data_IF_523432310648
#
_entry.id   IF_523432310648
#
_cell.length_a   1.000
_cell.length_b   1.000
_cell.length_c   1.000
_cell.angle_alpha   90.00
_cell.angle_beta   90.00
_cell.angle_gamma   90.00
#
_symmetry.space_group_name_H-M   'P 1'
#
loop_
_entity.id
_entity.type
_entity.pdbx_description
1 polymer ?
#
# COMPACT_ATOMS: atom_id res chain seq x y z
N UNK A 1 32.44 2.26 -0.57
CA UNK A 1 31.06 2.22 -1.25
C UNK A 1 30.13 1.33 -0.36
N UNK A 2 29.08 1.48 0.30
CA UNK A 2 28.29 0.38 1.18
C UNK A 2 27.62 -0.85 0.54
N UNK A 3 28.25 -1.91 0.59
CA UNK A 3 27.38 -3.14 0.57
C UNK A 3 26.25 -3.40 1.24
N UNK A 4 25.01 -3.71 0.87
CA UNK A 4 23.76 -4.31 2.15
C UNK A 4 23.12 -2.73 1.93
N UNK A 5 23.21 -2.01 1.22
CA UNK A 5 22.09 -0.71 1.42
C UNK A 5 20.77 -1.18 0.03
N UNK A 6 19.78 -0.99 1.21
CA UNK A 6 18.90 -0.62 0.21
C UNK A 6 17.90 1.15 0.25
N UNK A 7 17.71 1.57 -1.16
CA UNK A 7 17.33 2.71 -1.14
C UNK A 7 15.66 2.38 -1.70
N UNK A 8 15.18 3.43 -0.88
CA UNK A 8 13.74 3.87 -1.49
C UNK A 8 13.32 5.13 -1.68
N UNK A 9 13.02 5.23 -3.42
CA UNK A 9 12.36 6.21 -4.01
C UNK A 9 11.31 5.96 -4.34
N UNK A 10 10.71 7.58 -4.08
CA UNK A 10 9.41 7.75 -4.23
C UNK A 10 9.66 8.24 -5.88
N UNK A 11 8.23 7.25 -6.50
CA UNK A 11 7.99 7.23 -7.91
C UNK A 11 6.43 7.27 -8.04
N UNK A 12 6.29 7.47 -9.60
CA UNK A 12 4.50 7.62 -10.07
C UNK A 12 4.70 7.99 -11.40
N UNK A 13 3.89 7.69 -12.19
CA UNK A 13 3.57 8.37 -13.49
C UNK A 13 2.22 9.54 -13.64
N UNK A 14 2.82 10.34 -14.13
CA UNK A 14 1.84 11.40 -14.58
C UNK A 14 0.79 11.07 -15.18
N UNK A 15 0.08 9.85 -16.00
CA UNK A 15 -1.14 9.46 -16.42
C UNK A 15 -0.62 10.06 -18.01
N UNK A 16 -1.35 9.57 -18.93
CA UNK A 16 -1.91 9.84 -20.10
C UNK A 16 -2.63 11.90 -20.27
N UNK A 17 -2.00 12.19 -20.78
CA UNK A 17 -2.46 13.57 -21.60
C UNK A 17 -4.28 13.29 -21.92
N UNK A 18 -4.76 13.58 -21.18
CA UNK A 18 -6.15 13.01 -21.32
C UNK A 18 -6.85 14.14 -22.68
N UNK A 19 -6.76 13.81 -23.78
CA UNK A 19 -7.76 14.25 -25.10
C UNK A 19 -8.99 14.93 -24.03
N UNK A 20 -9.02 16.17 -24.89
CA UNK A 20 -10.22 16.93 -24.74
C UNK A 20 -11.54 16.66 -24.69
N UNK A 21 -11.75 15.73 -25.75
CA UNK A 21 -12.87 14.86 -25.99
C UNK A 21 -13.52 13.43 -25.31
N UNK A 22 -12.35 12.95 -24.39
CA UNK A 22 -12.48 11.94 -23.99
C UNK A 22 -12.99 12.22 -21.81
N UNK A 23 -14.08 11.26 -21.15
CA UNK A 23 -13.76 11.24 -19.93
C UNK A 23 -12.48 10.56 -19.43
N UNK A 24 -11.94 11.22 -18.99
CA UNK A 24 -10.40 10.76 -17.92
C UNK A 24 -10.94 9.17 -17.32
N UNK A 25 -12.45 9.13 -16.70
CA UNK A 25 -12.63 7.91 -16.12
C UNK A 25 -12.49 6.69 -17.53
N UNK A 26 -12.31 6.52 -18.47
CA UNK A 26 -12.96 6.14 -19.24
C UNK A 26 -11.47 5.64 -20.05
N UNK A 27 -10.44 5.48 -19.57
CA UNK A 27 -9.00 5.08 -20.19
C UNK A 27 -8.20 4.95 -19.16
N UNK A 28 -8.70 3.41 -18.93
CA UNK A 28 -7.42 2.93 -18.08
C UNK A 28 -6.21 3.21 -18.10
N UNK A 29 -5.55 3.79 -16.89
CA UNK A 29 -4.02 4.49 -16.99
C UNK A 29 -4.12 5.79 -17.29
N UNK A 30 -5.09 6.76 -17.72
CA UNK A 30 -5.46 8.28 -17.50
C UNK A 30 -5.26 9.14 -16.37
N UNK A 31 -5.26 7.86 -15.38
CA UNK A 31 -4.84 8.72 -13.84
C UNK A 31 -3.76 8.62 -13.35
N UNK A 32 -2.91 9.37 -13.20
CA UNK A 32 -1.28 9.38 -12.43
C UNK A 32 -1.50 8.54 -11.08
N UNK A 33 -0.28 7.50 -10.97
CA UNK A 33 0.01 6.76 -9.53
C UNK A 33 1.35 7.25 -8.84
N UNK A 34 0.86 6.56 -7.74
CA UNK A 34 2.23 7.04 -7.33
C UNK A 34 2.80 5.00 -6.71
N UNK A 35 4.09 4.62 -6.71
CA UNK A 35 4.84 3.87 -6.77
C UNK A 35 5.73 4.29 -5.95
N UNK A 36 6.47 2.86 -5.15
CA UNK A 36 7.85 2.92 -4.63
C UNK A 36 8.55 2.22 -5.25
N UNK A 37 10.08 2.81 -5.62
CA UNK A 37 10.84 1.70 -6.62
C UNK A 37 11.61 1.96 -4.98
N UNK A 38 12.24 -0.10 -5.02
CA UNK A 38 13.64 -0.20 -3.78
C UNK A 38 14.39 -0.81 -4.87
N UNK A 39 15.72 -0.25 -4.55
CA UNK A 39 16.65 -0.91 -5.06
C UNK A 39 17.77 -1.08 -3.74
N UNK A 40 17.60 -2.93 -3.39
CA UNK A 40 18.68 -3.33 -2.65
C UNK A 40 19.78 -4.15 -3.26
N UNK A 41 20.99 -3.18 -2.78
CA UNK A 41 22.27 -4.07 -3.64
C UNK A 41 22.29 -4.76 -2.84
N UNK A 42 22.79 -6.20 -3.97
CA UNK A 42 23.06 -7.35 -3.74
C UNK A 42 24.68 -7.58 -2.69
N UNK A 43 24.94 -8.86 -1.68
CA UNK A 43 25.79 -9.01 -1.35
C UNK A 43 27.51 -9.02 -2.10
N UNK A 44 27.07 -9.75 -3.38
CA UNK A 44 28.44 -9.69 -4.34
C UNK A 44 28.73 -8.64 -4.76
N UNK A 45 27.91 -7.46 -4.61
CA UNK A 45 28.01 -5.87 -5.49
C UNK A 45 28.37 -5.40 -6.55
N UNK A 46 27.68 -6.99 -7.10
CA UNK A 46 27.70 -6.90 -8.72
C UNK A 46 26.28 -6.84 -9.11
N UNK A 47 25.15 -7.59 -8.73
CA UNK A 47 23.78 -7.05 -9.20
C UNK A 47 22.95 -6.45 -7.96
N UNK A 48 22.16 -6.40 -8.18
CA UNK A 48 20.80 -5.51 -7.27
C UNK A 48 19.86 -6.33 -7.90
N UNK A 49 18.68 -6.01 -6.21
CA UNK A 49 17.08 -6.15 -6.72
C UNK A 49 16.50 -5.07 -6.88
N UNK A 50 15.73 -4.44 -7.94
CA UNK A 50 14.79 -3.53 -7.94
C UNK A 50 13.13 -3.86 -8.31
N UNK A 51 12.28 -4.06 -6.83
CA UNK A 51 11.27 -3.78 -6.26
C UNK A 51 10.13 -2.82 -6.63
N UNK A 52 9.39 -3.22 -7.52
CA UNK A 52 7.85 -2.34 -7.40
C UNK A 52 7.02 -2.34 -6.56
N UNK A 53 6.77 -1.43 -5.50
CA UNK A 53 5.77 -1.07 -4.11
C UNK A 53 4.88 -0.60 -5.25
N UNK A 54 3.62 -1.30 -4.96
CA UNK A 54 2.35 -0.49 -5.72
C UNK A 54 0.89 -1.52 -4.90
N UNK A 55 0.41 -0.33 -4.32
CA UNK A 55 -1.21 -0.89 -4.14
C UNK A 55 -2.29 0.01 -4.30
N UNK A 56 -1.95 0.49 -5.53
CA UNK A 56 -2.98 1.51 -6.64
C UNK A 56 -3.51 0.64 -7.77
N UNK A 57 -3.22 1.82 -8.86
CA UNK A 57 -3.31 1.27 -10.54
C UNK A 57 -1.99 0.86 -10.92
N UNK A 58 -1.72 -0.25 -11.46
CA UNK A 58 -0.79 -0.90 -11.31
C UNK A 58 -0.58 -2.06 -10.67
N UNK A 59 -1.24 -2.34 -9.58
CA UNK A 59 -1.69 -3.64 -9.07
C UNK A 59 -2.18 -5.00 -9.99
N UNK A 60 -2.53 -4.83 -11.16
CA UNK A 60 -2.63 -6.05 -12.29
C UNK A 60 -2.01 -6.66 -12.35
N UNK A 61 -0.49 -6.06 -12.36
CA UNK A 61 0.60 -6.70 -12.70
C UNK A 61 1.51 -7.47 -11.45
N UNK A 62 0.92 -7.38 -10.83
CA UNK A 62 1.57 -7.60 -9.40
C UNK A 62 0.88 -9.51 -9.17
N UNK A 63 1.60 -10.30 -9.03
CA UNK A 63 1.33 -11.63 -8.37
C UNK A 63 -0.46 -11.59 -7.37
N UNK A 64 -1.37 -12.62 -8.24
CA UNK A 64 -2.39 -12.73 -7.50
C UNK A 64 -2.91 -14.00 -7.30
N UNK A 65 -3.50 -14.38 -6.72
CA UNK A 65 -4.38 -15.74 -6.04
C UNK A 65 -5.42 -15.60 -5.27
N UNK A 66 -6.22 -16.57 -5.16
CA UNK A 66 -7.45 -16.45 -4.81
C UNK A 66 -7.34 -17.68 -3.86
N UNK A 67 -6.24 -18.34 -3.33
CA UNK A 67 -6.11 -20.02 -2.65
C UNK A 67 -6.12 -18.93 -1.03
N UNK A 68 -7.58 -19.54 -0.44
CA UNK A 68 -7.20 -19.37 0.99
C UNK A 68 -8.16 -17.93 1.69
N UNK A 69 -9.23 -17.29 0.28
CA UNK A 69 -9.87 -16.21 0.78
C UNK A 69 -10.72 -16.01 -0.10
N UNK A 70 -11.88 -15.43 0.42
CA UNK A 70 -12.95 -15.15 -0.67
C UNK A 70 -13.02 -13.81 -1.91
N UNK A 71 -11.62 -13.44 -0.96
CA UNK A 71 -11.02 -11.67 -1.77
C UNK A 71 -9.96 -12.02 -2.04
N UNK A 72 -9.63 -11.68 -3.64
CA UNK A 72 -8.06 -12.00 -3.73
C UNK A 72 -6.79 -11.11 -2.96
N UNK A 73 -5.87 -11.89 -3.44
CA UNK A 73 -4.99 -11.37 -2.21
C UNK A 73 -3.46 -11.18 -3.35
N UNK A 74 -2.92 -10.35 -3.14
CA UNK A 74 -2.04 -9.71 -4.12
C UNK A 74 -0.71 -9.81 -3.59
N UNK A 75 0.62 -9.48 -4.04
CA UNK A 75 1.70 -9.15 -3.56
C UNK A 75 2.10 -7.78 -3.65
N UNK A 76 2.09 -7.16 -2.90
CA UNK A 76 2.63 -5.27 -2.86
C UNK A 76 3.47 -5.36 -3.55
N UNK A 77 4.63 -5.86 -3.12
CA UNK A 77 5.92 -5.90 -4.23
C UNK A 77 6.30 -7.31 -5.43
N UNK A 78 6.59 -6.45 -6.74
CA UNK A 78 7.22 -7.35 -7.98
C UNK A 78 8.29 -6.79 -7.64
N UNK A 79 9.78 -8.20 -7.55
CA UNK A 79 10.98 -8.30 -7.31
C UNK A 79 11.62 -8.56 -8.75
N UNK A 80 12.08 -7.56 -9.47
CA UNK A 80 13.26 -7.96 -10.66
C UNK A 80 14.49 -8.28 -10.00
N UNK A 81 15.09 -9.35 -10.03
CA UNK A 81 16.20 -9.75 -9.53
C UNK A 81 17.37 -9.99 -10.53
N UNK A 82 18.95 -9.80 -9.71
CA UNK A 82 19.92 -10.22 -10.63
C UNK A 82 20.06 -8.80 -11.48
N UNK A 83 19.66 -8.23 -11.36
CA UNK A 83 20.08 -6.82 -12.15
C UNK A 83 21.70 -6.11 -12.28
N UNK A 84 22.37 -6.11 -13.15
CA UNK A 84 23.34 -5.65 -13.36
C UNK A 84 23.90 -4.49 -12.78
N UNK A 85 24.93 -4.53 -11.91
CA UNK A 85 24.85 -2.53 -11.04
C UNK A 85 24.61 -1.54 -12.00
N UNK A 86 25.50 -1.88 -12.89
CA UNK A 86 25.56 -0.91 -13.95
C UNK A 86 24.19 -0.14 -14.46
N UNK A 87 23.46 -1.16 -14.82
CA UNK A 87 22.18 -0.40 -15.61
C UNK A 87 21.39 -0.50 -14.74
N UNK A 88 21.36 -0.32 -12.92
CA UNK A 88 20.99 0.21 -11.96
C UNK A 88 21.81 1.67 -11.61
N UNK A 89 23.16 2.10 -11.69
CA UNK A 89 23.40 3.30 -11.82
C UNK A 89 23.62 4.22 -13.11
N UNK A 90 23.06 3.63 -14.30
CA UNK A 90 22.97 4.44 -15.45
C UNK A 90 21.67 5.15 -15.47
N UNK A 91 22.48 6.68 -15.44
CA UNK A 91 21.73 7.65 -15.38
C UNK A 91 20.57 7.83 -16.53
N UNK A 92 20.59 7.29 -17.47
CA UNK A 92 19.52 6.99 -18.83
C UNK A 92 18.37 6.33 -18.37
N UNK A 93 18.61 5.60 -17.25
CA UNK A 93 17.63 4.66 -16.63
C UNK A 93 16.59 5.79 -16.04
N UNK A 94 17.26 5.93 -14.71
CA UNK A 94 16.39 7.41 -13.71
C UNK A 94 16.18 8.16 -14.56
N UNK A 95 16.51 9.04 -15.85
CA UNK A 95 16.27 10.00 -16.66
C UNK A 95 15.11 9.28 -17.11
N UNK A 96 14.73 8.34 -17.95
CA UNK A 96 13.29 7.84 -18.01
C UNK A 96 12.08 8.15 -17.25
N UNK A 97 12.78 7.54 -16.43
CA UNK A 97 11.64 7.07 -14.98
C UNK A 97 11.43 8.33 -14.69
N UNK A 98 11.97 9.06 -14.32
CA UNK A 98 11.72 10.91 -13.74
C UNK A 98 10.73 11.25 -14.93
N UNK A 99 11.36 11.06 -16.22
CA UNK A 99 10.38 12.05 -16.73
C UNK A 99 9.40 11.30 -17.59
N UNK A 100 8.55 10.44 -17.12
CA UNK A 100 7.20 9.43 -17.06
C UNK A 100 6.57 10.15 -15.76
N UNK A 101 7.50 10.16 -14.15
CA UNK A 101 6.57 10.95 -13.34
C UNK A 101 6.31 12.71 -13.79
N UNK A 102 6.77 13.34 -14.17
CA UNK A 102 7.27 14.41 -14.73
C UNK A 102 6.51 14.60 -15.99
N UNK A 103 6.46 14.19 -16.45
CA UNK A 103 5.65 14.85 -17.97
C UNK A 103 4.17 13.95 -18.44
N UNK A 104 2.82 14.48 -18.66
CA UNK A 104 1.72 13.67 -19.03
C UNK A 104 2.41 13.17 -20.39
N UNK A 105 2.12 11.81 -20.88
CA UNK A 105 2.84 11.71 -22.79
C UNK A 105 1.89 10.25 -22.57
N UNK A 106 2.05 9.73 -23.74
CA UNK A 106 1.62 8.27 -24.42
C UNK A 106 2.11 7.42 -23.79
N UNK A 107 3.42 7.84 -23.65
CA UNK A 107 4.79 6.93 -23.16
C UNK A 107 4.88 6.94 -21.99
N UNK A 108 4.36 7.66 -20.88
CA UNK A 108 3.78 7.94 -19.10
C UNK A 108 2.87 7.22 -18.58
N UNK A 109 2.65 5.98 -18.98
CA UNK A 109 2.33 5.20 -18.77
C UNK A 109 2.31 4.02 -18.21
N UNK A 110 1.76 3.43 -17.11
CA UNK A 110 2.05 2.42 -16.31
C UNK A 110 2.47 0.82 -17.13
N UNK A 111 1.87 0.84 -18.34
CA UNK A 111 2.44 0.05 -19.45
C UNK A 111 3.55 -0.29 -19.59
N UNK A 112 4.20 1.36 -20.36
CA UNK A 112 5.36 1.17 -20.35
C UNK A 112 6.31 0.85 -19.49
N UNK A 113 6.04 1.23 -17.75
CA UNK A 113 7.16 0.75 -17.04
C UNK A 113 6.92 -0.40 -16.64
N UNK A 114 5.71 -1.44 -16.69
CA UNK A 114 5.74 -2.83 -16.47
C UNK A 114 6.05 -3.51 -17.67
N UNK A 115 5.16 -3.47 -18.69
CA UNK A 115 5.75 -4.35 -19.55
C UNK A 115 7.26 -3.62 -20.44
N UNK A 116 7.61 -2.81 -20.27
CA UNK A 116 9.27 -2.10 -21.22
C UNK A 116 10.41 -2.13 -20.61
N UNK A 117 10.50 -1.21 -19.80
CA UNK A 117 11.56 -0.57 -19.04
C UNK A 117 11.99 -1.59 -17.90
N UNK A 118 10.96 -2.00 -16.83
CA UNK A 118 11.53 -3.14 -15.91
C UNK A 118 12.05 -4.71 -16.28
N UNK A 119 11.37 -5.20 -17.49
CA UNK A 119 11.87 -6.12 -18.44
C UNK A 119 13.16 -6.16 -18.73
N UNK A 120 13.42 -4.95 -19.38
CA UNK A 120 14.85 -4.70 -20.10
C UNK A 120 15.97 -4.44 -18.83
N UNK A 121 15.57 -4.01 -17.88
CA UNK A 121 16.40 -4.22 -16.39
C UNK A 121 17.12 -5.33 -16.22
N UNK A 122 16.16 -6.75 -15.55
CA UNK A 122 16.55 -7.79 -15.63
C UNK A 122 16.32 -9.13 -17.03
N UNK A 123 16.64 -8.36 -18.00
CA UNK A 123 16.62 -8.94 -19.51
C UNK A 123 15.36 -10.61 -19.17
N UNK A 124 14.31 -10.62 -18.69
CA UNK A 124 13.00 -11.28 -18.61
C UNK A 124 11.97 -10.70 -18.69
N UNK A 125 11.47 -11.65 -19.19
CA UNK A 125 9.95 -11.33 -19.55
C UNK A 125 9.65 -10.92 -18.94
N UNK A 126 8.04 -10.01 -18.60
CA UNK A 126 6.76 -9.47 -17.35
C UNK A 126 6.61 -10.93 -16.51
N UNK A 127 6.51 -11.46 -17.51
CA UNK A 127 5.41 -13.05 -16.84
C UNK A 127 6.24 -13.87 -16.50
N UNK A 128 7.31 -14.19 -16.50
CA UNK A 128 8.67 -14.59 -15.82
C UNK A 128 8.68 -14.30 -14.58
N UNK A 129 8.78 -12.73 -14.59
CA UNK A 129 9.39 -12.47 -13.32
C UNK A 129 8.21 -12.47 -12.17
N UNK A 130 6.55 -12.73 -13.19
CA UNK A 130 5.71 -12.81 -12.19
C UNK A 130 5.57 -13.67 -11.47
N UNK A 131 6.02 -15.06 -12.33
CA UNK A 131 6.20 -16.66 -11.63
C UNK A 131 7.03 -16.24 -10.83
N UNK A 132 8.65 -15.69 -10.86
CA UNK A 132 9.36 -16.31 -9.86
C UNK A 132 9.22 -15.05 -8.53
N UNK A 133 8.13 -14.65 -8.78
CA UNK A 133 7.50 -13.72 -7.67
C UNK A 133 5.88 -14.61 -7.00
N UNK A 134 5.62 -15.43 -7.58
CA UNK A 134 4.85 -16.52 -6.85
C UNK A 134 4.90 -17.13 -5.51
N UNK A 135 6.00 -17.82 -6.12
CA UNK A 135 6.66 -18.94 -5.06
C UNK A 135 7.66 -17.93 -4.07
N UNK A 136 6.68 -18.66 -2.47
CA UNK A 136 6.87 -18.14 -1.05
C UNK A 136 8.07 -19.04 -0.72
N UNK A 137 8.22 -19.75 -1.38
CA UNK A 137 9.95 -20.44 -0.68
C UNK A 137 10.33 -21.65 -2.11
N UNK A 138 11.67 -21.34 -2.77
CA UNK A 138 11.95 -21.47 -3.50
C UNK A 138 12.62 -22.82 -2.85
N UNK A 139 12.35 -23.69 -3.63
CA UNK A 139 13.05 -25.35 -3.46
C UNK A 139 14.66 -25.79 -3.39
N UNK A 140 15.16 -24.71 -4.05
CA UNK A 140 16.32 -24.51 -3.99
C UNK A 140 17.24 -23.81 -2.83
N UNK A 141 17.04 -23.72 -1.75
CA UNK A 141 17.52 -23.40 -0.62
C UNK A 141 17.98 -21.82 -0.60
N UNK A 142 17.92 -20.53 -1.70
CA UNK A 142 17.88 -19.49 -1.70
C UNK A 142 16.87 -18.70 -1.48
N UNK A 143 16.74 -18.45 0.30
CA UNK A 143 15.64 -17.73 0.26
C UNK A 143 15.55 -16.48 -0.44
N UNK A 144 14.96 -16.19 -1.54
CA UNK A 144 14.61 -14.98 -2.35
C UNK A 144 13.50 -14.30 -1.38
N UNK A 145 13.60 -12.30 -0.89
CA UNK A 145 12.70 -11.79 -0.53
C UNK A 145 11.60 -11.61 -0.99
N UNK A 146 10.16 -12.18 -0.41
CA UNK A 146 8.79 -11.71 -1.20
C UNK A 146 8.29 -11.37 -0.11
N UNK A 147 7.53 -10.50 -0.35
CA UNK A 147 6.50 -9.35 0.99
C UNK A 147 5.10 -10.86 0.88
N UNK A 148 4.62 -10.89 1.92
CA UNK A 148 3.41 -11.70 2.30
C UNK A 148 2.02 -11.62 1.51
N UNK A 149 1.29 -12.36 1.21
CA UNK A 149 0.00 -12.27 0.48
C UNK A 149 -1.05 -11.18 0.92
N UNK A 150 -1.33 -10.38 0.23
CA UNK A 150 -2.19 -9.43 1.19
C UNK A 150 -3.62 -8.95 0.64
N UNK A 151 -4.80 -8.35 1.12
CA UNK A 151 -6.32 -8.08 0.23
C UNK A 151 -5.60 -7.05 -0.28
N UNK A 152 -5.71 -6.08 -1.60
CA UNK A 152 -5.80 -4.82 -2.16
C UNK A 152 -6.46 -3.94 -1.63
N UNK A 153 -6.03 -2.64 -0.89
CA UNK A 153 -6.19 -1.71 -0.08
C UNK A 153 -7.79 -1.25 -0.72
N UNK A 154 -9.15 -1.19 0.09
CA UNK A 154 -10.04 -1.17 0.20
C UNK A 154 -10.33 0.39 -0.16
N UNK A 155 -10.35 0.96 -1.31
CA UNK A 155 -10.87 2.35 -1.41
C UNK A 155 -9.95 2.53 -2.61
N UNK A 156 -10.56 3.82 -3.16
CA UNK A 156 -9.84 4.46 -4.55
C UNK A 156 -8.35 5.53 -4.62
N UNK A 157 -8.00 5.19 -3.32
CA UNK A 157 -6.10 5.61 -2.58
C UNK A 157 -5.64 4.62 -2.25
N UNK A 158 -5.03 4.08 -3.11
CA UNK A 158 -3.41 3.63 -2.63
C UNK A 158 -2.82 4.16 -1.67
N UNK A 159 -2.82 3.63 -0.27
CA UNK A 159 -2.12 4.95 0.44
C UNK A 159 -0.96 4.99 0.02
N UNK A 160 -0.25 5.91 -0.28
CA UNK A 160 1.70 5.96 -0.28
C UNK A 160 2.05 5.70 1.23
N UNK A 161 1.11 5.90 2.59
CA UNK A 161 1.45 5.46 3.94
C UNK A 161 2.06 3.57 3.45
N UNK A 162 0.92 2.99 2.91
CA UNK A 162 1.02 1.46 2.80
C UNK A 162 2.14 1.38 2.01
N UNK A 163 2.22 1.71 0.82
CA UNK A 163 3.48 1.75 0.21
C UNK A 163 4.97 1.50 0.50
N UNK A 164 5.00 3.16 1.35
CA UNK A 164 5.94 2.99 2.26
C UNK A 164 6.34 2.10 3.37
N UNK A 165 5.10 1.64 3.93
CA UNK A 165 5.46 0.47 4.75
C UNK A 165 6.04 -0.82 4.38
N UNK A 166 5.06 -1.08 3.33
CA UNK A 166 5.50 -2.68 2.29
C UNK A 166 7.27 -2.13 2.12
N UNK A 167 7.64 -1.21 1.77
CA UNK A 167 9.19 -0.79 1.07
C UNK A 167 9.33 -1.05 2.22
N UNK A 168 9.15 -0.56 3.23
CA UNK A 168 10.42 -0.45 4.58
C UNK A 168 10.58 -2.24 5.02
N UNK A 169 9.16 -2.90 4.95
CA UNK A 169 9.32 -4.17 5.47
C UNK A 169 9.94 -4.77 4.11
N UNK A 170 9.80 -4.87 3.06
CA UNK A 170 10.62 -5.01 1.79
C UNK A 170 12.25 -4.97 2.21
N UNK A 171 12.78 -3.67 2.62
CA UNK A 171 14.11 -3.02 2.80
C UNK A 171 14.36 -4.29 4.15
N UNK A 172 13.48 -4.33 5.27
CA UNK A 172 14.03 -5.14 6.44
C UNK A 172 14.09 -6.13 5.78
N UNK A 173 13.59 -6.90 5.27
CA UNK A 173 13.87 -8.52 4.99
C UNK A 173 14.83 -8.83 3.99
N UNK A 174 15.23 -7.82 3.01
CA UNK A 174 16.45 -7.88 2.19
C UNK A 174 17.87 -8.00 3.17
N UNK A 175 17.53 -7.36 4.49
CA UNK A 175 18.38 -6.89 5.30
C UNK A 175 18.76 -8.44 6.51
N UNK A 176 17.90 -9.31 5.75
CA UNK A 176 17.74 -10.89 6.92
C UNK A 176 16.89 -10.76 8.05
N UNK A 177 16.33 -9.55 8.08
CA UNK A 177 14.96 -9.27 8.95
C UNK A 177 13.81 -10.32 9.06
N UNK A 178 13.70 -11.19 10.08
CA UNK A 178 12.44 -12.31 10.12
C UNK A 178 11.23 -11.70 9.82
N UNK A 179 10.26 -12.03 9.74
CA UNK A 179 8.73 -11.73 9.43
C UNK A 179 8.27 -11.08 10.54
N UNK A 180 8.60 -11.97 11.58
CA UNK A 180 7.84 -11.62 12.63
C UNK A 180 8.36 -10.14 13.43
N UNK A 181 10.11 -9.80 13.43
CA UNK A 181 10.20 -8.57 13.65
C UNK A 181 9.53 -7.64 13.12
N UNK A 182 9.14 -7.90 11.49
CA UNK A 182 8.88 -6.90 10.74
C UNK A 182 7.94 -6.76 11.05
N UNK A 183 6.83 -7.25 11.37
CA UNK A 183 4.92 -6.95 11.45
C UNK A 183 5.38 -6.60 13.56
N UNK A 184 5.98 -6.29 13.63
CA UNK A 184 6.17 -5.98 15.07
C UNK A 184 6.55 -4.10 14.50
N UNK A 185 7.31 -3.75 13.89
CA UNK A 185 7.60 -2.71 13.23
C UNK A 185 6.31 -2.39 12.83
N UNK A 186 5.71 -3.07 12.06
CA UNK A 186 4.48 -2.05 11.16
C UNK A 186 4.00 -2.04 12.37
N UNK A 187 3.04 -2.98 13.20
CA UNK A 187 2.56 -2.87 14.31
C UNK A 187 2.85 -1.80 15.46
N UNK A 188 3.82 -1.85 15.84
CA UNK A 188 4.30 -0.49 16.61
C UNK A 188 3.97 1.09 15.77
N UNK A 189 4.69 1.49 14.30
CA UNK A 189 4.54 2.30 14.02
C UNK A 189 3.18 2.44 13.59
N UNK A 190 2.02 1.65 13.66
CA UNK A 190 0.78 2.08 13.33
C UNK A 190 0.13 2.48 15.09
N UNK A 191 1.14 1.44 15.83
CA UNK A 191 0.63 2.40 17.55
C UNK A 191 0.94 3.81 17.39
N UNK A 192 2.01 3.92 17.23
CA UNK A 192 2.83 5.29 16.93
C UNK A 192 1.82 6.14 16.99
N UNK A 193 1.39 6.21 15.40
CA UNK A 193 0.11 6.88 14.82
C UNK A 193 -0.84 7.21 15.28
N UNK A 194 -1.32 6.24 15.88
CA UNK A 194 -2.33 6.12 17.20
C UNK A 194 -2.36 7.07 17.86
N UNK A 195 -1.24 6.77 19.10
CA UNK A 195 -0.81 7.78 19.77
C UNK A 195 -0.43 9.09 19.58
N UNK A 196 -0.34 9.77 18.47
CA UNK A 196 0.11 10.96 17.84
C UNK A 196 -1.75 11.24 18.24
N UNK A 197 -2.51 10.64 17.23
CA UNK A 197 -3.87 10.66 17.18
C UNK A 197 -4.48 10.87 18.78
N UNK A 198 -3.89 10.16 19.37
CA UNK A 198 -4.61 10.25 20.94
C UNK A 198 -4.48 11.54 21.40
N UNK A 199 -3.36 12.01 21.77
CA UNK A 199 -2.69 13.20 21.84
C UNK A 199 -3.33 14.47 21.46
N UNK A 200 -3.80 14.24 20.03
CA UNK A 200 -4.51 15.47 19.62
C UNK A 200 -5.94 15.62 19.69
N UNK A 201 -6.50 14.13 20.34
CA UNK A 201 -7.85 14.05 20.45
C UNK A 201 -8.23 14.94 21.93
N UNK A 202 -6.79 14.64 22.81
CA UNK A 202 -7.08 15.08 23.75
C UNK A 202 -6.98 17.03 23.84
N UNK A 203 -6.70 17.42 23.13
CA UNK A 203 -6.79 19.16 22.70
C UNK A 203 -8.06 19.27 21.92
N UNK A 204 -8.79 18.47 21.00
CA UNK A 204 -9.68 19.01 21.00
C UNK A 204 -10.85 18.99 21.59
N UNK A 205 -11.69 20.13 21.63
CA UNK A 205 -12.55 20.43 22.14
C UNK A 205 -14.11 19.88 21.71
N UNK A 206 -14.08 19.82 20.04
CA UNK A 206 -15.47 19.58 19.42
C UNK A 206 -14.99 18.49 18.31
N UNK A 207 -15.33 17.70 17.68
CA UNK A 207 -15.31 17.18 16.26
C UNK A 207 -16.39 16.16 15.96
N UNK A 208 -16.24 16.44 14.56
CA UNK A 208 -17.30 16.17 13.80
C UNK A 208 -17.66 14.19 13.74
N UNK A 209 -19.00 14.00 13.75
CA UNK A 209 -19.47 13.03 13.46
C UNK A 209 -18.80 11.32 13.23
N UNK A 210 -18.38 12.35 11.67
CA UNK A 210 -17.42 11.14 10.49
C UNK A 210 -16.04 11.32 10.79
N UNK A 211 -15.47 12.17 11.86
CA UNK A 211 -13.88 11.49 12.00
C UNK A 211 -13.91 11.05 13.10
N UNK A 212 -15.43 11.00 14.04
CA UNK A 212 -14.82 9.91 15.11
C UNK A 212 -15.48 8.66 14.46
N UNK A 213 -16.25 8.37 13.68
CA UNK A 213 -16.29 7.31 13.29
C UNK A 213 -14.99 6.60 12.31
N UNK A 214 -13.96 7.40 11.81
CA UNK A 214 -12.94 6.91 11.11
C UNK A 214 -11.61 7.01 12.15
N UNK A 215 -11.80 7.71 13.13
CA UNK A 215 -11.21 7.58 14.31
C UNK A 215 -11.30 6.05 15.03
N UNK A 216 -12.44 5.35 15.28
CA UNK A 216 -13.01 4.27 15.91
C UNK A 216 -12.25 3.30 14.51
N UNK A 217 -12.75 3.59 13.38
CA UNK A 217 -12.22 2.35 12.51
C UNK A 217 -10.55 2.42 12.51
N UNK A 218 -10.04 3.49 12.28
CA UNK A 218 -8.30 3.11 12.62
C UNK A 218 -8.06 2.29 14.18
N UNK A 219 -8.65 2.57 15.10
CA UNK A 219 -8.36 2.13 16.19
C UNK A 219 -8.63 0.26 16.30
N UNK A 220 -10.27 0.12 15.26
CA UNK A 220 -10.37 -1.55 14.87
C UNK A 220 -9.21 -2.22 13.95
N UNK A 221 -8.68 -1.07 13.33
CA UNK A 221 -7.66 -1.68 12.30
C UNK A 221 -6.58 -1.80 13.27
N UNK A 222 -6.04 -0.95 14.13
CA UNK A 222 -5.33 -1.12 15.33
C UNK A 222 -5.20 -2.59 15.69
N UNK A 223 -6.36 -3.07 16.41
CA UNK A 223 -6.70 -3.70 17.33
C UNK A 223 -6.53 -5.47 16.12
N UNK A 224 -6.90 -5.26 14.92
CA UNK A 224 -6.87 -6.28 14.09
C UNK A 224 -5.82 -6.63 13.23
N UNK A 225 -4.33 -5.68 13.23
CA UNK A 225 -3.22 -5.80 13.08
C UNK A 225 -2.47 -6.49 14.50
N UNK A 226 -3.09 -6.35 15.56
CA UNK A 226 -2.29 -6.98 16.80
C UNK A 226 -3.06 -8.15 17.25
N UNK A 227 -4.16 -8.25 16.43
CA UNK A 227 -4.44 -9.81 16.74
C UNK A 227 -3.74 -10.82 15.88
N UNK A 228 -3.31 -10.33 14.35
CA UNK A 228 -2.71 -10.65 13.37
C UNK A 228 -1.18 -11.32 13.46
N UNK A 229 -0.57 -10.38 14.05
CA UNK A 229 0.60 -10.46 14.72
C UNK A 229 0.67 -11.45 15.48
N UNK A 230 -0.28 -11.68 16.43
CA UNK A 230 -0.08 -12.79 17.55
C UNK A 230 -0.34 -14.11 16.43
N UNK A 231 -1.01 -14.14 15.92
CA UNK A 231 -1.62 -15.67 15.06
C UNK A 231 -0.38 -15.95 14.79
N UNK A 232 0.34 -15.17 14.12
CA UNK A 232 1.81 -15.35 13.12
C UNK A 232 3.02 -15.30 14.51
N UNK A 233 2.48 -15.75 15.42
CA UNK A 233 3.63 -16.43 16.48
C UNK A 233 4.74 -15.03 16.51
N UNK A 234 3.95 -13.84 16.91
CA UNK A 234 4.80 -12.79 16.84
C UNK A 234 5.51 -12.55 18.19
N UNK A 235 6.75 -11.56 17.97
CA UNK A 235 7.41 -11.62 19.20
C UNK A 235 7.37 -10.95 20.49
N UNK A 236 6.09 -10.09 19.82
CA UNK A 236 6.14 -9.10 21.17
C UNK A 236 5.41 -9.35 22.64
N UNK A 237 6.01 -8.77 23.31
CA UNK A 237 5.77 -9.94 25.00
C UNK A 237 4.37 -9.04 25.21
N UNK A 238 3.51 -10.25 26.14
CA UNK A 238 2.18 -10.41 26.83
C UNK A 238 2.00 -8.75 27.24
N UNK A 239 2.81 -8.53 27.76
CA UNK A 239 2.52 -7.08 28.72
C UNK A 239 2.52 -6.09 27.63
N UNK A 240 3.15 -5.78 26.73
CA UNK A 240 3.36 -5.17 25.31
C UNK A 240 1.56 -5.17 24.70
N UNK A 241 0.65 -6.57 24.41
CA UNK A 241 0.01 -6.68 23.84
C UNK A 241 -1.40 -5.84 25.44
N UNK A 242 -1.04 -6.04 26.13
CA UNK A 242 -2.13 -5.83 27.58
C UNK A 242 -2.29 -4.09 26.93
N UNK A 243 -0.93 -3.41 27.06
CA UNK A 243 -0.56 -2.14 26.86
C UNK A 243 -1.40 -1.55 25.72
N UNK A 244 -1.36 -2.30 24.56
CA UNK A 244 -1.81 -1.94 23.17
C UNK A 244 -3.33 -2.07 23.22
N UNK A 245 -4.10 -2.76 23.98
CA UNK A 245 -5.61 -3.06 24.51
C UNK A 245 -6.24 -1.60 25.13
N UNK A 246 -5.06 -1.88 26.32
CA UNK A 246 -5.40 -0.48 27.54
C UNK A 246 -5.39 0.77 26.89
N UNK A 247 -4.43 1.30 25.93
CA UNK A 247 -4.41 2.06 24.96
C UNK A 247 -5.64 2.37 24.39
N UNK A 248 -6.06 1.47 23.54
CA UNK A 248 -7.12 1.33 22.69
C UNK A 248 -8.43 1.66 23.06
N UNK A 249 -8.71 0.90 24.61
CA UNK A 249 -9.83 0.78 25.55
C UNK A 249 -10.08 2.71 26.22
N UNK A 250 -9.42 3.34 26.71
CA UNK A 250 -8.76 4.64 26.99
C UNK A 250 -9.26 5.71 25.44
N UNK A 251 -9.09 5.57 24.21
CA UNK A 251 -8.62 6.04 23.11
C UNK A 251 -10.69 6.21 23.31
N UNK A 252 -10.61 5.10 22.62
CA UNK A 252 -12.11 4.87 22.33
C UNK A 252 -13.30 5.70 23.66
N UNK A 253 -12.92 5.49 25.08
CA UNK A 253 -13.84 5.97 26.28
C UNK A 253 -13.32 7.65 25.88
N UNK A 254 -12.65 8.36 25.53
CA UNK A 254 -12.89 9.39 24.82
C UNK A 254 -13.10 10.07 23.57
N UNK A 255 -13.45 9.40 22.74
CA UNK A 255 -14.24 9.53 21.72
C UNK A 255 -15.91 9.14 21.67
N UNK A 256 -15.88 8.32 22.69
CA UNK A 256 -17.39 8.15 23.36
C UNK A 256 -17.62 9.40 24.10
N UNK A 257 -17.11 9.85 24.81
CA UNK A 257 -17.25 11.21 25.76
C UNK A 257 -17.78 12.83 24.66
N UNK A 258 -16.92 12.98 23.92
CA UNK A 258 -16.62 13.86 22.95
C UNK A 258 -18.06 13.64 21.62
N UNK A 259 -18.23 12.29 21.77
CA UNK A 259 -19.41 12.34 20.68
C UNK A 259 -20.69 12.56 21.62
N UNK A 260 -20.54 12.35 23.14
CA UNK A 260 -21.79 12.79 23.92
C UNK A 260 -21.80 14.26 23.97
N UNK A 261 -20.65 15.06 24.36
CA UNK A 261 -20.66 16.47 24.57
C UNK A 261 -20.67 16.88 23.25
N UNK A 262 -20.64 16.42 22.09
CA UNK A 262 -20.88 17.37 20.82
C UNK A 262 -22.23 17.62 20.64
N UNK A 263 -22.29 19.15 20.68
CA UNK A 263 -23.73 20.15 20.43
C UNK A 263 -24.78 19.46 19.16
N UNK A 264 -24.32 19.07 18.01
CA UNK A 264 -24.67 18.62 16.95
C UNK A 264 -25.05 17.50 16.80
N UNK A 265 -25.17 16.29 17.66
CA UNK A 265 -25.43 15.44 17.79
C UNK A 265 -27.27 15.65 18.88
N UNK A 266 -27.81 16.63 19.58
CA UNK A 266 -29.08 16.83 19.70
C UNK A 266 -29.55 17.71 18.57
N UNK A 267 -29.12 17.86 17.45
CA UNK A 267 -29.81 18.11 16.60
C UNK A 267 -30.12 17.19 15.71
N UNK A 268 -31.31 16.19 16.04
CA UNK A 268 -32.38 15.47 15.05
C UNK A 268 -31.82 15.81 13.92
N UNK A 269 -31.06 15.13 12.65
CA UNK A 269 -31.35 15.27 11.49
C UNK A 269 -32.60 15.01 10.80
N UNK A 270 -33.07 16.01 10.70
CA UNK A 270 -34.53 15.86 9.80
C UNK A 270 -34.25 14.59 8.82
N UNK A 271 -34.91 13.76 9.03
CA UNK A 271 -35.10 12.73 8.38
C UNK A 271 -35.34 13.38 6.32
N UNK A 272 -33.63 13.11 5.65
CA UNK A 272 -33.73 13.75 4.52
C UNK A 272 -34.97 12.84 3.93
N UNK A 273 -35.88 13.51 3.55
CA UNK A 273 -37.22 13.36 2.50
C UNK A 273 -36.83 12.22 1.14
N UNK A 274 -36.93 11.18 1.78
CA UNK A 274 -36.49 10.62 0.59
C UNK A 274 -37.19 10.80 -1.01
N UNK A 275 -35.66 10.70 -1.78
CA UNK A 275 -36.50 11.16 -3.00
C UNK A 275 -37.33 10.73 -3.62
N UNK A 276 -38.61 11.98 -3.67
CA UNK A 276 -39.63 11.34 -4.57
C UNK A 276 -39.68 10.55 -6.20
N UNK A 277 -40.33 9.43 -5.76
CA UNK A 277 -40.32 8.47 -6.78
C UNK A 277 -40.51 9.10 -8.04
N UNK A 278 -38.88 8.49 -9.08
CA UNK A 278 -39.03 9.19 -10.24
C UNK A 278 -39.78 8.26 -10.93
N UNK A 279 -40.88 8.57 -11.28
CA UNK A 279 -41.83 7.33 -12.36
C UNK A 279 -41.40 8.64 -13.79
N UNK A 280 -40.36 7.40 -14.08
CA UNK A 280 -40.26 7.94 -16.03
C UNK A 280 -39.16 7.37 -15.97
N UNK A 281 -39.05 5.91 -16.37
CA UNK A 281 -38.44 5.21 -17.65
C UNK A 281 -39.08 4.25 -18.04
N UNK A 282 -40.05 4.56 -19.23
CA UNK A 282 -40.76 3.52 -20.34
C UNK A 282 -39.62 2.64 -20.90
N UNK A 283 -39.24 1.55 -20.31
CA UNK A 283 -38.39 0.80 -21.51
C UNK A 283 -39.14 0.52 -22.68
N UNK A 284 -38.80 0.62 -23.85
CA UNK A 284 -39.53 0.74 -25.57
C UNK A 284 -38.64 -0.78 -25.72
N UNK A 285 -39.29 -1.84 -25.73
CA UNK A 285 -38.58 -2.76 -26.90
C UNK A 285 -38.64 -2.46 -28.18
N UNK A 286 -37.60 -2.76 -28.56
CA UNK A 286 -36.70 -2.82 -29.84
C UNK A 286 -35.86 -3.21 -30.33
#
# INVERSE_FOLDING_TARGET
>A
MLEGKTLIIPAGWAGCAVKKDKNPADVPGAGGGNVLYVVHRNRDGLTADFAVINTGDGSQYHPVTVEDSPDPLYKPALVFRDIPWGKITDSSLWLVLMKIQVTPSDLATVDVVYESILPFLNEKTLAATVCDNMETTSSTGTSHVVLPWEPLARGSAGSLVEDVIKACSFAMLSEGMGEGKILLIDLLCRWTIAKMMHHDLTQMTDMSGSDIHMCHHTLKQLAGHGATHMSRGGVMSSGGLKALQSFIDKTRALLTDMKRSSPMAQSNPKPLRAPEKYDGYMCSDT
#
